data_IF_056566524819
#
_entry.id   IF_056566524819
#
_cell.length_a   1.000
_cell.length_b   1.000
_cell.length_c   1.000
_cell.angle_alpha   90.00
_cell.angle_beta   90.00
_cell.angle_gamma   90.00
#
_symmetry.space_group_name_H-M   'P 1'
#
loop_
_entity.id
_entity.type
_entity.pdbx_description
1 polymer ?
#
# COMPACT_ATOMS: atom_id res chain seq x y z
N UNK A 1 -0.11 -22.29 -8.18
CA UNK A 1 1.00 -21.01 -7.62
C UNK A 1 0.06 -20.05 -6.81
N UNK A 2 0.08 -19.57 -5.52
CA UNK A 2 -0.57 -18.73 -4.53
C UNK A 2 -0.19 -17.24 -4.93
N UNK A 3 0.73 -16.88 -5.87
CA UNK A 3 1.56 -15.86 -6.49
C UNK A 3 0.24 -15.23 -7.12
N UNK A 4 -0.56 -14.42 -7.07
CA UNK A 4 -1.35 -13.85 -7.87
C UNK A 4 -1.19 -12.42 -8.53
N UNK A 5 -1.68 -12.03 -10.06
CA UNK A 5 -1.63 -10.41 -10.03
C UNK A 5 -3.05 -9.04 -8.84
N UNK A 6 -2.24 -8.08 -8.57
CA UNK A 6 -3.06 -7.35 -8.14
C UNK A 6 -4.21 -7.11 -8.47
N UNK A 7 -5.00 -7.39 -9.77
CA UNK A 7 -5.95 -7.09 -10.31
C UNK A 7 -7.12 -7.99 -10.13
N UNK A 8 -6.64 -9.18 -10.09
CA UNK A 8 -7.66 -10.34 -9.44
C UNK A 8 -8.00 -10.38 -8.48
N UNK A 9 -7.63 -9.80 -6.84
CA UNK A 9 -7.53 -9.83 -5.27
C UNK A 9 -8.32 -7.92 -5.61
N UNK A 10 -8.30 -7.23 -6.63
CA UNK A 10 -8.83 -6.01 -6.25
C UNK A 10 -9.88 -6.20 -7.21
N UNK A 11 -10.23 -7.15 -8.00
CA UNK A 11 -11.70 -7.63 -8.69
C UNK A 11 -12.59 -7.92 -7.66
N UNK A 12 -11.84 -9.09 -6.77
CA UNK A 12 -12.78 -9.95 -6.04
C UNK A 12 -13.23 -8.83 -5.23
N UNK A 13 -12.32 -8.04 -4.49
CA UNK A 13 -12.44 -6.99 -3.55
C UNK A 13 -13.73 -6.26 -3.83
N UNK A 14 -13.58 -5.91 -5.04
CA UNK A 14 -15.09 -5.00 -5.49
C UNK A 14 -15.62 -5.74 -5.74
N UNK A 15 -16.12 -7.12 -6.08
CA UNK A 15 -17.71 -7.47 -5.90
C UNK A 15 -18.00 -8.03 -5.02
N UNK A 16 -17.44 -7.88 -3.90
CA UNK A 16 -17.68 -8.65 -2.20
C UNK A 16 -17.71 -8.12 -1.39
N UNK A 17 -17.31 -6.69 -2.13
CA UNK A 17 -16.99 -5.51 -1.02
C UNK A 17 -16.62 -5.33 0.03
N UNK A 18 -15.11 -5.78 0.03
CA UNK A 18 -14.05 -5.37 1.20
C UNK A 18 -12.83 -4.81 0.47
N UNK A 19 -12.07 -4.03 1.36
CA UNK A 19 -10.32 -3.49 1.14
C UNK A 19 -9.58 -4.03 1.59
N UNK A 20 -8.57 -4.19 0.98
CA UNK A 20 -7.01 -5.33 1.22
C UNK A 20 -6.00 -4.05 1.49
N UNK A 21 -5.82 -4.57 3.27
CA UNK A 21 -4.55 -3.72 3.35
C UNK A 21 -3.12 -4.26 2.71
N UNK A 22 -2.64 -3.49 2.40
CA UNK A 22 -1.61 -3.50 1.69
C UNK A 22 0.47 -3.23 2.54
N UNK A 23 0.90 -4.26 2.89
CA UNK A 23 1.96 -3.99 3.83
C UNK A 23 2.93 -3.92 3.45
N UNK A 24 3.74 -2.79 4.01
CA UNK A 24 4.87 -3.10 3.38
C UNK A 24 5.95 -3.53 4.33
N UNK A 25 7.21 -4.11 3.83
CA UNK A 25 7.92 -5.25 4.12
C UNK A 25 9.39 -4.75 4.48
N UNK A 26 10.27 -5.19 4.82
CA UNK A 26 11.63 -5.03 4.95
C UNK A 26 12.46 -6.35 5.57
N UNK A 27 12.05 -6.81 6.11
CA UNK A 27 12.82 -7.76 6.69
C UNK A 27 11.78 -9.16 7.38
N UNK A 28 12.44 -10.40 7.36
CA UNK A 28 12.18 -11.96 7.75
C UNK A 28 10.87 -11.81 8.43
N UNK A 29 10.40 -10.74 9.67
CA UNK A 29 9.81 -10.67 10.89
C UNK A 29 8.48 -10.23 10.02
N UNK A 30 8.56 -9.16 9.65
CA UNK A 30 7.36 -8.85 9.22
C UNK A 30 6.67 -9.81 8.05
N UNK A 31 7.77 -10.31 7.52
CA UNK A 31 6.46 -11.18 6.03
C UNK A 31 6.40 -11.86 7.03
N UNK A 32 6.74 -13.07 7.87
CA UNK A 32 6.33 -13.95 8.95
C UNK A 32 4.93 -13.39 9.53
N UNK A 33 4.83 -12.69 9.93
CA UNK A 33 4.19 -12.00 11.03
C UNK A 33 2.99 -11.45 10.22
N UNK A 34 2.92 -11.36 8.62
CA UNK A 34 1.92 -11.21 8.14
C UNK A 34 1.04 -12.54 7.62
N UNK A 35 2.39 -13.26 7.16
CA UNK A 35 1.38 -14.71 6.33
C UNK A 35 0.40 -15.10 7.38
N UNK A 36 1.65 -15.19 9.08
CA UNK A 36 1.16 -15.76 9.68
C UNK A 36 -0.42 -15.28 10.53
N UNK A 37 -0.88 -13.96 10.33
CA UNK A 37 -1.91 -13.13 10.33
C UNK A 37 -3.27 -13.78 9.31
N UNK A 38 -2.58 -13.40 7.97
CA UNK A 38 -3.44 -14.38 7.05
C UNK A 38 -3.71 -15.57 6.86
N UNK A 39 -2.71 -16.61 7.58
CA UNK A 39 -3.05 -17.73 7.71
C UNK A 39 -3.97 -17.62 8.77
N UNK A 40 -4.35 -17.45 10.11
CA UNK A 40 -4.59 -17.28 10.68
C UNK A 40 -6.78 -17.30 10.67
N UNK A 41 -6.33 -15.51 9.89
CA UNK A 41 -7.88 -15.35 9.78
C UNK A 41 -8.32 -15.62 8.25
N UNK A 42 -7.60 -16.38 7.54
CA UNK A 42 -7.82 -16.71 6.05
C UNK A 42 -8.16 -15.36 5.02
N UNK A 43 -6.77 -14.56 5.16
CA UNK A 43 -7.18 -13.36 4.30
C UNK A 43 -6.11 -13.31 2.88
N UNK A 44 -6.21 -12.87 1.91
CA UNK A 44 -5.64 -12.55 0.65
C UNK A 44 -4.34 -11.70 1.17
N UNK A 45 -3.32 -11.52 0.83
CA UNK A 45 -2.40 -10.40 1.17
C UNK A 45 -1.84 -9.52 -0.03
N UNK A 46 -1.61 -8.57 0.05
CA UNK A 46 -1.01 -7.67 -0.86
C UNK A 46 0.40 -7.48 -0.10
N UNK A 47 1.46 -8.03 -0.12
CA UNK A 47 2.92 -7.48 0.48
C UNK A 47 3.69 -6.43 -0.71
N UNK A 48 3.75 -5.37 -0.04
CA UNK A 48 4.49 -4.28 -0.10
C UNK A 48 6.10 -4.05 -0.71
N UNK A 49 6.87 -3.44 -1.21
CA UNK A 49 8.11 -3.34 -1.22
C UNK A 49 9.00 -1.61 -1.85
N UNK A 50 8.60 -0.90 -1.13
CA UNK A 50 8.93 0.28 -1.84
C UNK A 50 10.90 0.24 -2.03
N UNK A 51 11.00 1.12 -2.98
CA UNK A 51 12.64 1.21 -3.67
C UNK A 51 13.65 1.02 -2.26
N UNK A 52 13.13 1.94 -1.18
CA UNK A 52 13.97 1.73 -0.40
C UNK A 52 14.57 0.67 0.75
N UNK A 53 12.86 0.30 0.68
CA UNK A 53 13.11 -1.20 1.29
C UNK A 53 13.77 -2.37 0.61
N UNK A 54 14.21 -2.16 -1.05
CA UNK A 54 14.22 -2.84 -1.72
C UNK A 54 16.29 -2.78 -1.41
N UNK A 55 16.12 -1.37 -1.56
CA UNK A 55 17.62 -1.13 -0.93
C UNK A 55 18.31 -1.51 0.14
N UNK A 56 16.80 -1.53 1.51
CA UNK A 56 17.44 -2.08 2.57
C UNK A 56 18.11 -3.31 2.72
N UNK A 57 16.76 -3.68 2.69
CA UNK A 57 16.98 -5.52 3.22
C UNK A 57 17.94 -6.07 1.46
N UNK A 58 18.54 -5.65 0.37
CA UNK A 58 18.55 -6.31 -1.07
C UNK A 58 17.40 -7.02 -1.67
N UNK A 59 17.85 -6.65 -2.86
CA UNK A 59 16.73 -6.92 -3.76
C UNK A 59 16.20 -8.69 -4.04
N UNK A 60 17.28 -9.02 -4.36
CA UNK A 60 17.35 -10.67 -3.99
C UNK A 60 16.80 -11.65 -2.69
N UNK A 61 17.49 -11.29 -1.66
CA UNK A 61 16.82 -11.46 -0.22
C UNK A 61 15.34 -11.11 -0.24
N UNK A 62 14.71 -9.80 -0.59
CA UNK A 62 13.52 -9.59 -0.16
C UNK A 62 12.46 -10.24 -1.38
N UNK A 63 12.90 -10.58 -2.24
CA UNK A 63 12.36 -11.44 -3.07
C UNK A 63 12.41 -12.92 -2.75
N UNK A 64 13.38 -13.25 -2.37
CA UNK A 64 12.85 -15.26 -2.05
C UNK A 64 12.36 -14.92 -0.67
N UNK A 65 12.31 -13.80 0.54
CA UNK A 65 11.77 -14.02 1.53
C UNK A 65 10.35 -14.08 1.38
N UNK A 66 9.41 -13.25 0.61
CA UNK A 66 8.19 -13.24 0.12
C UNK A 66 8.04 -14.70 -1.13
N UNK A 67 8.77 -15.12 -1.50
CA UNK A 67 8.80 -16.62 -2.68
C UNK A 67 8.77 -17.59 -1.20
N UNK A 68 9.21 -17.44 -0.36
CA UNK A 68 9.13 -18.32 0.83
C UNK A 68 8.03 -18.35 1.66
N UNK A 69 7.89 -16.81 2.01
CA UNK A 69 6.28 -17.25 2.11
C UNK A 69 5.08 -17.73 1.06
N UNK A 70 4.88 -17.23 0.24
CA UNK A 70 4.25 -18.20 -0.99
C UNK A 70 4.64 -19.74 -0.66
N UNK A 71 5.53 -19.97 -0.96
CA UNK A 71 5.63 -21.91 -0.22
C UNK A 71 5.13 -22.25 0.64
N UNK A 72 5.54 -21.47 1.75
CA UNK A 72 5.14 -21.95 3.23
C UNK A 72 3.36 -21.96 2.99
N UNK A 73 2.74 -21.17 2.93
CA UNK A 73 1.45 -20.67 2.65
C UNK A 73 0.24 -20.78 0.94
N UNK A 74 0.36 -22.31 0.36
CA UNK A 74 0.40 -21.92 -0.83
C UNK A 74 -1.16 -22.37 -0.75
N UNK A 75 -2.02 -22.04 0.22
CA UNK A 75 -3.61 -21.63 0.20
C UNK A 75 -3.99 -20.12 0.43
N UNK A 76 -3.09 -19.36 1.04
CA UNK A 76 -3.17 -17.62 0.75
C UNK A 76 -2.96 -17.44 -0.54
N UNK A 77 -3.80 -16.52 -1.41
CA UNK A 77 -3.33 -15.80 -2.40
C UNK A 77 -2.50 -14.44 -2.03
N UNK A 78 -1.03 -14.34 -2.53
CA UNK A 78 -0.09 -13.20 -2.56
C UNK A 78 0.02 -12.67 -3.63
N UNK A 79 0.03 -11.22 -3.53
CA UNK A 79 0.72 -10.22 -4.32
C UNK A 79 2.03 -9.56 -4.12
N UNK A 80 2.77 -9.74 -4.74
CA UNK A 80 3.86 -9.23 -4.47
C UNK A 80 3.97 -7.66 -5.21
N UNK A 81 3.72 -7.00 -4.44
CA UNK A 81 3.67 -5.07 -5.10
C UNK A 81 4.83 -4.71 -4.91
N UNK A 82 4.96 -3.70 -5.98
CA UNK A 82 6.17 -2.44 -5.97
C UNK A 82 5.26 -1.68 -6.12
N UNK A 83 5.82 -1.20 -4.99
CA UNK A 83 5.65 0.08 -3.97
C UNK A 83 6.31 1.46 -4.66
N UNK A 84 5.81 2.68 -4.84
CA UNK A 84 6.38 3.73 -5.42
C UNK A 84 8.07 3.50 -6.62
N UNK A 85 7.17 3.28 -7.61
CA UNK A 85 8.24 3.35 -8.90
C UNK A 85 8.55 4.31 -9.06
N UNK A 86 9.94 5.06 -9.50
CA UNK A 86 10.60 6.55 -9.60
C UNK A 86 10.53 6.16 -11.29
N UNK A 87 10.25 5.23 -12.22
CA UNK A 87 10.27 5.54 -13.59
C UNK A 87 9.66 4.03 -14.49
N UNK A 88 9.81 4.31 -15.32
CA UNK A 88 9.61 2.56 -15.60
C UNK A 88 10.30 1.94 -15.83
N UNK A 89 11.76 2.02 -15.91
CA UNK A 89 13.13 1.29 -15.53
C UNK A 89 13.09 0.47 -14.00
N UNK A 90 12.35 1.19 -13.24
CA UNK A 90 12.27 0.65 -11.69
C UNK A 90 10.92 -0.25 -12.13
N UNK A 91 9.92 0.20 -12.72
CA UNK A 91 8.86 -0.98 -12.53
C UNK A 91 9.37 -2.24 -13.46
N UNK A 92 10.33 -2.25 -14.73
CA UNK A 92 10.56 -3.15 -15.38
C UNK A 92 11.38 -3.81 -14.66
N UNK A 93 12.63 -3.20 -13.68
CA UNK A 93 13.19 -4.05 -12.70
C UNK A 93 12.45 -5.09 -11.64
N UNK A 94 11.67 -4.60 -11.07
CA UNK A 94 10.73 -5.18 -10.65
C UNK A 94 10.01 -6.57 -11.07
N UNK A 95 9.41 -6.68 -12.41
CA UNK A 95 9.12 -6.83 -12.76
C UNK A 95 9.95 -8.38 -13.09
N UNK A 96 10.66 -7.84 -13.84
CA UNK A 96 12.28 -9.13 -13.73
C UNK A 96 12.85 -9.63 -12.67
N UNK A 97 12.38 -9.07 -11.02
CA UNK A 97 12.27 -9.82 -10.31
C UNK A 97 11.50 -10.45 -9.34
N UNK A 98 9.95 -11.01 -10.10
CA UNK A 98 9.12 -11.41 -9.95
C UNK A 98 7.89 -11.15 -9.35
N UNK A 99 7.91 -9.47 -9.11
CA UNK A 99 7.01 -8.56 -9.02
C UNK A 99 5.72 -9.22 -9.79
N UNK A 100 4.13 -9.33 -9.61
CA UNK A 100 3.15 -9.63 -10.03
C UNK A 100 2.24 -8.35 -10.02
N UNK A 101 2.70 -6.95 -9.64
CA UNK A 101 2.24 -5.78 -9.44
C UNK A 101 3.41 -4.77 -9.42
N UNK A 102 2.93 -3.86 -10.30
CA UNK A 102 4.48 -2.46 -9.64
C UNK A 102 2.98 -0.91 -9.94
N UNK A 103 3.60 0.04 -9.02
CA UNK A 103 3.57 1.23 -9.03
C UNK A 103 4.10 2.05 -9.81
N UNK A 104 3.50 2.45 -10.72
CA UNK A 104 4.30 3.30 -11.81
C UNK A 104 3.91 5.09 -10.76
N UNK A 105 4.67 5.82 -10.00
CA UNK A 105 4.49 7.34 -9.76
C UNK A 105 5.07 8.21 -10.41
N UNK A 106 3.88 8.06 -11.33
CA UNK A 106 4.50 9.61 -12.34
C UNK A 106 3.88 11.03 -11.57
N UNK A 107 3.65 10.79 -10.57
CA UNK A 107 3.38 12.46 -9.58
C UNK A 107 4.33 13.10 -9.18
N UNK A 108 5.74 12.56 -9.16
CA UNK A 108 7.12 13.23 -9.43
C UNK A 108 8.11 13.05 -10.69
N UNK A 109 8.74 14.04 -10.99
CA UNK A 109 9.82 13.78 -12.08
C UNK A 109 11.00 12.88 -11.72
N UNK A 110 11.22 12.27 -12.62
CA UNK A 110 12.36 10.96 -12.42
C UNK A 110 13.60 11.35 -11.26
N UNK A 111 13.46 12.83 -10.38
CA UNK A 111 14.67 12.70 -9.50
C UNK A 111 13.86 12.58 -8.06
N UNK A 112 12.65 12.14 -8.36
CA UNK A 112 11.83 11.74 -7.18
C UNK A 112 11.54 13.09 -6.20
N UNK A 113 11.38 14.68 -6.37
CA UNK A 113 11.51 15.18 -5.76
C UNK A 113 10.53 15.93 -6.41
N UNK A 114 10.62 16.90 -7.67
CA UNK A 114 10.08 17.55 -8.47
C UNK A 114 8.73 17.16 -8.86
N UNK A 115 7.48 18.04 -8.68
CA UNK A 115 5.99 17.82 -8.90
C UNK A 115 6.28 17.69 -10.44
N UNK A 116 5.64 16.76 -11.07
CA UNK A 116 5.60 16.08 -12.57
C UNK A 116 4.37 16.91 -13.47
N UNK A 117 4.32 16.85 -14.87
CA UNK A 117 3.78 17.55 -15.46
C UNK A 117 2.57 16.67 -15.09
N UNK A 118 0.84 16.94 -15.76
CA UNK A 118 0.12 15.89 -16.44
C UNK A 118 0.79 15.14 -17.23
N UNK A 119 1.06 15.78 -18.38
CA UNK A 119 1.62 14.85 -19.62
C UNK A 119 3.26 13.54 -19.44
N UNK A 120 3.56 14.17 -18.57
CA UNK A 120 4.82 13.59 -17.85
C UNK A 120 4.29 12.09 -17.27
N UNK A 121 3.21 12.41 -16.48
CA UNK A 121 2.76 11.16 -15.40
C UNK A 121 1.79 10.19 -16.40
N UNK A 122 0.89 10.81 -17.49
CA UNK A 122 0.30 9.97 -18.69
C UNK A 122 1.53 9.26 -19.31
N UNK A 123 2.39 9.82 -19.70
CA UNK A 123 3.30 8.97 -20.63
C UNK A 123 4.12 8.05 -19.90
N UNK A 124 4.50 8.33 -18.62
CA UNK A 124 5.16 7.05 -17.67
C UNK A 124 4.46 6.18 -17.59
N UNK A 125 3.40 6.53 -17.08
CA UNK A 125 1.96 5.67 -16.38
C UNK A 125 1.85 4.57 -17.90
N UNK A 126 1.66 5.60 -18.81
CA UNK A 126 0.91 4.37 -20.13
C UNK A 126 2.10 3.33 -20.62
N UNK A 127 3.28 4.22 -20.33
CA UNK A 127 4.70 3.35 -20.98
C UNK A 127 4.50 1.81 -19.86
N UNK A 128 4.37 2.05 -19.00
CA UNK A 128 4.37 0.73 -17.65
C UNK A 128 3.13 -0.03 -18.13
N UNK A 129 2.34 0.28 -18.14
CA UNK A 129 0.56 -0.11 -18.42
C UNK A 129 0.98 -1.00 -19.91
N UNK A 130 1.45 -0.81 -20.52
CA UNK A 130 1.91 -1.42 -21.90
C UNK A 130 2.93 -2.53 -22.17
N UNK A 131 3.76 -2.58 -21.40
CA UNK A 131 4.79 -3.78 -21.31
C UNK A 131 4.43 -4.56 -19.98
N UNK A 132 3.55 -4.38 -18.70
CA UNK A 132 3.13 -4.88 -17.80
C UNK A 132 2.01 -5.77 -18.00
N UNK A 133 1.03 -5.21 -18.61
CA UNK A 133 -0.78 -5.90 -19.20
C UNK A 133 -0.06 -6.95 -20.44
N UNK A 134 0.84 -7.00 -21.07
CA UNK A 134 1.37 -7.85 -22.15
C UNK A 134 2.02 -9.37 -20.91
N UNK A 135 2.25 -9.08 -20.17
CA UNK A 135 3.12 -10.35 -19.48
C UNK A 135 1.69 -10.40 -18.04
N UNK A 136 0.61 -10.11 -18.20
CA UNK A 136 -0.40 -10.03 -16.97
C UNK A 136 -0.23 -9.48 -15.14
N UNK A 137 0.91 -8.68 -15.45
CA UNK A 137 1.39 -7.60 -14.71
C UNK A 137 0.03 -6.86 -14.29
N UNK A 138 -0.04 -6.49 -13.11
CA UNK A 138 -1.29 -5.37 -12.84
C UNK A 138 -0.26 -3.88 -12.72
N UNK A 139 -0.70 -2.94 -12.78
CA UNK A 139 -0.69 -1.46 -13.49
C UNK A 139 -0.76 -0.79 -11.91
N UNK A 140 -0.56 -0.29 -10.86
CA UNK A 140 -1.46 1.13 -10.13
C UNK A 140 -0.61 2.03 -10.90
N UNK A 141 -1.29 3.41 -10.34
CA UNK A 141 -0.68 4.82 -11.26
C UNK A 141 -0.62 5.84 -10.09
N UNK A 142 -0.65 7.25 -9.97
CA UNK A 142 -0.56 8.12 -8.95
C UNK A 142 -1.36 9.12 -9.79
N UNK A 143 -1.64 9.65 -8.93
CA UNK A 143 -2.46 11.45 -9.56
C UNK A 143 -2.97 12.14 -8.05
N UNK A 144 -2.38 13.31 -8.31
CA UNK A 144 -2.28 14.58 -7.04
C UNK A 144 -0.94 14.00 -6.35
N UNK A 145 -0.28 14.84 -5.82
CA UNK A 145 0.95 15.31 -4.44
C UNK A 145 0.27 14.48 -3.14
N UNK A 146 0.61 13.45 -2.60
CA UNK A 146 0.50 13.39 -1.38
C UNK A 146 1.48 13.57 -0.35
N UNK A 147 0.31 14.66 0.38
CA UNK A 147 0.34 15.49 1.52
C UNK A 147 -0.45 15.63 2.56
N UNK A 148 -0.12 16.67 3.49
CA UNK A 148 -1.21 17.14 4.75
C UNK A 148 -1.95 17.95 4.46
N UNK A 149 -3.61 18.10 4.15
CA UNK A 149 -4.14 18.95 4.16
C UNK A 149 -4.40 20.13 5.55
N UNK A 150 -3.66 19.50 6.76
CA UNK A 150 -3.45 20.45 8.01
C UNK A 150 -1.93 20.99 7.87
N UNK A 151 -0.97 20.82 7.44
CA UNK A 151 0.03 21.36 6.86
C UNK A 151 0.00 21.87 5.81
N UNK A 152 -0.23 21.87 4.81
CA UNK A 152 -0.33 22.23 3.30
C UNK A 152 0.85 22.06 2.86
N UNK A 153 1.82 20.56 3.36
CA UNK A 153 3.22 19.86 3.13
C UNK A 153 2.74 18.81 2.02
N UNK A 154 3.57 18.89 1.12
CA UNK A 154 3.72 17.75 0.36
C UNK A 154 5.09 16.50 1.07
N UNK A 155 4.27 15.32 0.92
CA UNK A 155 4.99 14.58 1.90
C UNK A 155 6.44 13.68 1.23
N UNK A 156 7.31 12.73 2.02
CA UNK A 156 8.42 12.30 1.69
C UNK A 156 8.25 10.88 2.06
N UNK A 157 8.46 9.89 1.75
CA UNK A 157 8.64 8.48 1.96
C UNK A 157 10.04 8.07 1.16
N UNK A 158 11.24 6.92 1.95
CA UNK A 158 12.21 6.93 1.82
C UNK A 158 13.24 7.54 0.54
N UNK A 159 12.80 9.30 1.23
CA UNK A 159 13.52 10.26 0.42
C UNK A 159 12.89 10.57 -0.83
N UNK A 160 12.13 10.13 -1.20
CA UNK A 160 11.16 10.70 -1.88
C UNK A 160 9.86 11.53 -1.94
N UNK A 161 9.29 12.01 -2.67
CA UNK A 161 8.70 13.34 -2.13
C UNK A 161 8.77 14.56 -2.63
N UNK A 162 7.55 15.44 -2.95
CA UNK A 162 7.60 16.78 -3.20
C UNK A 162 8.02 17.27 -2.13
N UNK A 163 9.05 18.78 -2.03
CA UNK A 163 9.11 19.80 -0.83
C UNK A 163 8.74 20.55 -0.78
N UNK A 164 8.37 21.19 -0.40
CA UNK A 164 7.93 22.55 0.33
C UNK A 164 6.30 22.79 0.29
N UNK A 165 6.00 23.96 0.35
CA UNK A 165 3.90 24.27 0.55
C UNK A 165 3.31 23.73 -0.86
N UNK A 166 2.44 22.97 -0.76
CA UNK A 166 1.18 22.73 -1.89
C UNK A 166 0.38 23.42 -1.50
N UNK A 167 -0.54 23.66 -2.81
CA UNK A 167 -1.85 23.86 -2.79
C UNK A 167 -2.66 23.38 -2.89
N UNK A 168 -4.35 23.23 -1.97
CA UNK A 168 -5.03 22.43 -2.03
C UNK A 168 -5.45 21.13 -3.11
N UNK A 169 -5.34 22.17 -4.46
CA UNK A 169 -5.86 21.75 -5.56
C UNK A 169 -4.67 20.62 -5.81
N UNK A 170 -3.41 20.92 -5.25
CA UNK A 170 -2.29 19.48 -5.48
C UNK A 170 -2.44 18.52 -4.77
N UNK A 171 -3.11 18.93 -3.32
CA UNK A 171 -3.10 17.93 -2.49
C UNK A 171 -4.55 17.18 -2.63
N UNK A 172 -5.48 17.25 -3.76
CA UNK A 172 -6.53 16.63 -3.60
C UNK A 172 -6.31 16.41 -5.24
N UNK A 173 -6.57 14.78 -5.41
CA UNK A 173 -6.63 14.73 -6.79
C UNK A 173 -8.46 15.65 -7.15
N UNK A 174 -7.93 15.66 -8.69
CA UNK A 174 -9.10 16.37 -9.60
C UNK A 174 -10.21 15.38 -10.14
N UNK A 175 -11.28 15.50 -10.25
CA UNK A 175 -12.18 13.99 -10.65
C UNK A 175 -12.20 13.99 -12.10
N UNK A 176 -12.51 15.16 -12.86
CA UNK A 176 -12.31 14.96 -14.46
C UNK A 176 -10.97 14.80 -14.41
N UNK A 177 -9.84 15.15 -14.30
CA UNK A 177 -8.24 14.63 -14.74
C UNK A 177 -8.24 12.96 -13.90
N UNK A 178 -8.93 12.80 -13.24
CA UNK A 178 -8.58 11.23 -12.68
C UNK A 178 -9.24 10.46 -13.98
N UNK A 179 -10.82 10.50 -14.70
CA UNK A 179 -11.24 10.19 -15.43
C UNK A 179 -10.35 9.94 -16.39
N UNK A 180 -9.62 10.99 -17.33
CA UNK A 180 -8.99 11.81 -18.29
C UNK A 180 -7.81 10.73 -18.49
N UNK A 181 -7.23 11.01 -17.09
CA UNK A 181 -6.11 9.86 -16.88
C UNK A 181 -6.17 8.49 -16.95
N UNK A 182 -7.56 8.08 -16.49
CA UNK A 182 -7.87 6.19 -16.34
C UNK A 182 -7.83 6.26 -18.19
N UNK A 183 -8.62 6.65 -18.47
CA UNK A 183 -8.85 6.79 -20.00
C UNK A 183 -7.70 6.71 -20.76
N UNK A 184 -6.74 7.67 -20.46
CA UNK A 184 -5.25 7.68 -21.54
C UNK A 184 -4.32 6.51 -21.24
N UNK A 185 -4.02 5.83 -19.84
CA UNK A 185 -3.09 5.34 -19.32
C UNK A 185 -3.93 3.95 -19.13
N UNK A 186 -4.99 3.51 -19.00
CA UNK A 186 -5.67 2.25 -18.79
C UNK A 186 -5.22 1.42 -17.48
N UNK A 187 -4.42 2.42 -16.61
CA UNK A 187 -4.21 1.29 -15.64
C UNK A 187 -5.00 0.95 -14.63
N UNK A 188 -4.83 -0.32 -13.39
CA UNK A 188 -5.74 -0.93 -13.30
C UNK A 188 -5.80 -0.36 -11.79
N UNK A 189 -5.47 0.45 -10.90
CA UNK A 189 -6.06 1.35 -10.05
C UNK A 189 -5.09 2.23 -9.99
N UNK A 190 -5.86 3.23 -8.78
CA UNK A 190 -5.65 4.94 -8.84
C UNK A 190 -5.03 5.47 -7.57
N UNK A 191 -3.85 5.44 -7.20
CA UNK A 191 -3.86 6.23 -6.10
C UNK A 191 -4.37 7.38 -6.19
N UNK A 192 -4.74 7.96 -5.04
CA UNK A 192 -5.74 9.37 -4.65
C UNK A 192 -5.29 9.93 -4.03
N UNK A 193 -4.75 11.65 -4.02
CA UNK A 193 -4.74 12.27 -3.09
C UNK A 193 -5.57 12.96 -2.39
N UNK A 194 -5.63 12.81 -0.95
CA UNK A 194 -7.50 12.47 -0.07
C UNK A 194 -6.94 13.34 0.82
N UNK A 195 -5.94 13.89 1.24
CA UNK A 195 -5.27 14.44 2.26
C UNK A 195 -4.53 13.96 3.31
N UNK A 196 -4.12 12.44 2.47
CA UNK A 196 -3.32 11.81 3.78
C UNK A 196 -1.78 11.77 3.59
N UNK A 197 -1.14 11.68 4.35
CA UNK A 197 0.63 11.69 4.18
C UNK A 197 1.23 9.92 4.97
N UNK A 198 2.41 9.74 4.69
CA UNK A 198 2.99 8.62 4.95
C UNK A 198 3.76 8.98 6.05
N UNK A 199 4.92 7.96 6.97
CA UNK A 199 5.39 8.35 8.31
C UNK A 199 4.33 8.33 9.76
N UNK A 200 4.76 8.36 10.89
CA UNK A 200 3.71 8.38 11.53
C UNK A 200 3.70 9.85 12.34
N UNK A 201 3.86 10.84 11.59
CA UNK A 201 4.05 12.71 11.85
C UNK A 201 2.90 13.07 10.92
N UNK A 202 1.52 12.48 11.02
CA UNK A 202 0.04 12.97 9.91
C UNK A 202 -0.23 14.16 10.46
N UNK A 203 -1.27 14.31 11.51
CA UNK A 203 -2.10 14.76 12.28
C UNK A 203 -1.28 15.39 13.53
N UNK A 204 -1.44 16.90 13.62
CA UNK A 204 -0.76 17.30 15.26
C UNK A 204 -2.05 17.26 16.38
N UNK A 205 -3.77 17.43 15.69
CA UNK A 205 -4.54 17.11 16.48
C UNK A 205 -5.41 15.69 16.29
N UNK A 206 -6.16 15.17 17.22
CA UNK A 206 -7.18 13.90 17.08
C UNK A 206 -7.80 14.03 15.96
N UNK A 207 -8.36 13.30 14.95
CA UNK A 207 -9.48 13.52 14.05
C UNK A 207 -10.72 13.82 14.19
N UNK A 208 -11.74 14.64 14.19
CA UNK A 208 -12.86 14.64 14.43
C UNK A 208 -13.98 13.94 13.12
N UNK A 209 -13.42 13.15 12.21
CA UNK A 209 -14.54 12.39 11.32
C UNK A 209 -14.18 13.29 10.14
N UNK A 210 -13.64 14.19 10.15
CA UNK A 210 -13.60 14.08 8.68
C UNK A 210 -12.13 14.82 7.73
N UNK A 211 -11.26 13.82 7.83
CA UNK A 211 -10.17 13.77 7.72
C UNK A 211 -10.05 13.65 6.45
N UNK A 212 -10.53 12.54 6.01
CA UNK A 212 -10.50 12.05 4.53
C UNK A 212 -11.65 12.95 3.63
N UNK A 213 -11.03 12.93 2.24
CA UNK A 213 -12.06 13.48 1.05
C UNK A 213 -13.11 12.52 0.97
N UNK A 214 -13.82 12.09 1.71
CA UNK A 214 -14.86 10.88 1.20
C UNK A 214 -15.85 11.24 0.37
N UNK A 215 -16.15 12.64 -0.03
CA UNK A 215 -16.93 12.85 -1.18
C UNK A 215 -16.02 12.62 -2.11
N UNK A 216 -15.02 13.43 -2.43
CA UNK A 216 -14.05 13.50 -3.45
C UNK A 216 -13.82 12.03 -3.85
N UNK A 217 -13.35 11.05 -3.02
CA UNK A 217 -13.67 9.33 -3.14
C UNK A 217 -15.02 8.99 -4.17
N UNK A 218 -16.15 9.52 -3.63
CA UNK A 218 -17.28 9.00 -4.44
C UNK A 218 -17.21 9.44 -5.62
N UNK A 219 -16.79 10.54 -6.02
CA UNK A 219 -17.09 11.35 -7.19
C UNK A 219 -16.23 10.72 -8.35
N UNK A 220 -14.64 10.54 -7.81
CA UNK A 220 -13.73 9.67 -8.60
C UNK A 220 -14.61 8.52 -8.83
N UNK A 221 -14.79 7.80 -8.03
CA UNK A 221 -15.19 5.94 -8.31
C UNK A 221 -16.58 6.56 -8.99
N UNK A 222 -17.45 7.24 -8.74
CA UNK A 222 -18.59 6.96 -9.76
C UNK A 222 -18.35 7.59 -11.50
N UNK A 223 -17.22 8.21 -11.83
CA UNK A 223 -16.33 8.33 -12.85
C UNK A 223 -15.60 7.29 -13.33
N UNK A 224 -15.06 6.58 -12.52
CA UNK A 224 -13.73 5.42 -12.81
C UNK A 224 -14.18 4.74 -12.14
N UNK A 225 -15.46 3.39 -12.39
CA UNK A 225 -15.96 2.65 -11.69
C UNK A 225 -15.61 1.28 -11.78
N UNK A 226 -14.51 1.45 -12.78
CA UNK A 226 -13.67 -0.11 -12.97
C UNK A 226 -11.95 0.20 -12.44
N UNK A 227 -11.70 0.65 -12.22
CA UNK A 227 -10.71 1.20 -11.43
C UNK A 227 -10.63 1.26 -10.42
N UNK A 228 -9.90 0.07 -9.40
CA UNK A 228 -9.57 0.53 -8.35
C UNK A 228 -9.17 1.56 -7.65
N UNK A 229 -9.62 2.25 -6.61
CA UNK A 229 -9.18 3.21 -6.03
C UNK A 229 -8.29 2.63 -4.43
N UNK A 230 -7.31 3.29 -4.74
CA UNK A 230 -5.70 3.17 -3.20
C UNK A 230 -6.01 4.82 -2.74
N UNK A 231 -5.47 4.26 -1.14
CA UNK A 231 -5.18 4.57 -0.20
C UNK A 231 -3.90 4.81 0.15
N UNK A 232 -2.82 5.61 -0.21
CA UNK A 232 -1.74 6.15 0.63
C UNK A 232 -1.59 6.50 2.01
N UNK A 233 -0.50 6.39 2.61
CA UNK A 233 -0.61 7.35 3.62
C UNK A 233 -1.50 7.03 5.19
N UNK A 234 -2.00 5.20 4.98
CA UNK A 234 -3.49 5.76 5.62
C UNK A 234 -3.19 4.64 7.46
N UNK A 235 -1.87 4.63 7.74
CA UNK A 235 -1.94 3.96 9.19
C UNK A 235 -2.37 4.89 10.21
N UNK A 236 -3.18 3.95 10.96
CA UNK A 236 -4.11 4.62 11.77
C UNK A 236 -2.98 5.01 12.78
N UNK A 237 -1.83 4.97 13.57
CA UNK A 237 -0.62 5.81 14.34
C UNK A 237 -1.52 4.84 15.75
N UNK A 238 -2.16 3.77 16.23
CA UNK A 238 -2.72 3.18 17.12
C UNK A 238 -2.04 4.19 18.52
N UNK A 239 -2.89 4.69 19.50
CA UNK A 239 -1.99 5.76 20.38
C UNK A 239 -1.68 4.61 21.51
N UNK A 240 -1.52 3.65 21.93
CA UNK A 240 -0.81 2.51 22.70
C UNK A 240 0.13 2.03 22.29
N UNK A 241 0.46 1.63 20.94
CA UNK A 241 1.37 1.86 20.33
C UNK A 241 2.82 2.54 20.58
N UNK A 242 2.13 4.04 20.37
CA UNK A 242 2.97 5.58 20.99
C UNK A 242 3.51 5.37 22.62
N UNK A 243 1.88 5.18 23.31
CA UNK A 243 2.50 5.10 24.78
C UNK A 243 3.52 3.93 25.39
N UNK A 244 3.52 2.70 24.56
CA UNK A 244 4.29 1.86 24.67
C UNK A 244 5.71 2.22 24.54
N UNK A 245 5.93 2.89 23.16
CA UNK A 245 7.47 3.11 23.02
C UNK A 245 8.18 3.96 23.91
N UNK A 246 6.51 5.66 24.38
CA UNK A 246 6.95 6.01 25.51
C UNK A 246 7.71 5.37 26.67
N UNK A 247 6.73 4.85 26.98
CA UNK A 247 6.85 4.00 28.62
C UNK A 247 8.55 3.59 28.30
N UNK A 248 8.88 2.68 27.20
CA UNK A 248 10.28 2.21 27.26
C UNK A 248 11.09 3.15 26.86
N UNK A 249 11.33 4.48 26.75
CA UNK A 249 12.00 5.50 26.73
C UNK A 249 12.20 5.42 25.43
N UNK A 250 11.68 5.81 24.35
CA UNK A 250 11.41 6.18 22.95
C UNK A 250 11.06 7.43 23.32
N UNK A 251 11.58 8.53 22.20
CA UNK A 251 10.98 10.08 22.19
C UNK A 251 10.22 10.36 20.91
N UNK A 252 8.59 9.69 20.99
CA UNK A 252 7.78 9.81 19.86
C UNK A 252 6.67 11.04 20.57
N UNK A 253 7.01 11.95 19.21
CA UNK A 253 5.95 13.41 19.73
C UNK A 253 4.58 12.62 19.59
N UNK A 254 3.17 13.63 20.44
CA UNK A 254 2.29 13.37 19.85
C UNK A 254 1.70 13.50 18.53
N UNK A 255 1.23 12.20 17.94
CA UNK A 255 0.74 12.07 16.80
C UNK A 255 -0.84 11.25 16.65
N UNK A 256 -1.34 11.59 15.24
CA UNK A 256 -2.40 10.91 14.66
C UNK A 256 -2.54 10.40 13.86
N UNK A 257 -2.97 9.09 13.21
CA UNK A 257 -2.99 8.62 11.88
C UNK A 257 -4.79 8.81 11.22
N UNK A 258 -4.90 8.02 10.44
CA UNK A 258 -6.27 8.18 10.01
C UNK A 258 -6.95 7.41 10.80
N UNK A 259 -8.11 7.62 11.03
CA UNK A 259 -9.28 6.67 11.81
C UNK A 259 -9.55 5.63 10.96
N UNK A 260 -9.63 4.09 11.91
CA UNK A 260 -9.84 3.16 10.76
C UNK A 260 -11.43 3.35 10.42
N UNK A 261 -12.53 4.24 11.22
CA UNK A 261 -14.19 3.95 10.76
C UNK A 261 -13.81 4.97 9.35
N UNK A 262 -13.01 5.74 8.96
CA UNK A 262 -12.65 6.53 8.13
C UNK A 262 -12.48 5.66 6.84
N UNK A 263 -11.10 5.01 7.19
CA UNK A 263 -10.66 4.16 6.07
C UNK A 263 -12.18 3.13 5.22
N UNK A 264 -12.85 2.27 6.48
CA UNK A 264 -14.01 1.47 6.21
C UNK A 264 -14.69 2.75 5.17
N UNK A 265 -15.21 3.81 5.73
CA UNK A 265 -15.96 4.50 4.79
C UNK A 265 -15.64 4.66 3.27
N UNK A 266 -14.37 4.61 3.08
CA UNK A 266 -13.46 4.62 1.76
C UNK A 266 -13.60 3.63 1.16
N UNK A 267 -13.58 2.27 1.94
CA UNK A 267 -13.56 1.45 1.36
C UNK A 267 -15.40 0.90 0.75
N UNK A 268 -16.35 1.21 1.63
CA UNK A 268 -17.56 1.33 0.73
C UNK A 268 -17.91 2.19 -0.34
N UNK A 269 -16.56 3.33 -0.64
CA UNK A 269 -16.52 3.79 -1.27
C UNK A 269 -15.76 4.10 -3.04
N UNK A 270 -15.58 3.04 -2.60
CA UNK A 270 -14.71 2.43 -4.06
C UNK A 270 -12.97 2.07 -4.34
N UNK A 271 -12.51 2.53 -2.85
CA UNK A 271 -11.38 1.83 -1.86
C UNK A 271 -11.02 0.93 -1.64
N UNK A 272 -10.40 -0.29 -2.91
CA UNK A 272 -9.78 -1.59 -2.76
C UNK A 272 -8.47 -2.27 -2.33
N UNK A 273 -7.63 -1.17 -2.12
CA UNK A 273 -6.40 -1.16 -1.59
C UNK A 273 -6.02 0.21 -0.23
N UNK A 274 -5.21 -0.31 0.42
CA UNK A 274 -5.07 0.66 1.64
C UNK A 274 -3.68 0.11 2.50
N UNK A 275 -2.57 1.03 2.20
CA UNK A 275 -1.35 1.08 2.50
C UNK A 275 -1.26 1.35 3.90
N UNK A 276 -0.47 0.07 4.43
CA UNK A 276 -0.06 0.22 6.52
C UNK A 276 1.31 -0.39 6.10
N UNK A 277 1.92 0.70 7.11
CA UNK A 277 3.45 1.06 7.40
C UNK A 277 3.64 0.83 8.71
N UNK A 278 3.41 2.28 8.73
CA UNK A 278 3.69 3.13 10.19
C UNK A 278 3.32 2.05 11.47
N UNK A 279 1.78 1.47 11.33
CA UNK A 279 1.78 0.57 12.29
C UNK A 279 2.13 -0.48 12.83
N UNK A 280 2.87 -1.15 12.00
CA UNK A 280 3.63 -1.99 11.77
C UNK A 280 5.06 -1.81 12.53
N UNK A 281 5.54 -0.73 12.37
CA UNK A 281 6.94 -0.21 12.80
C UNK A 281 6.81 0.33 13.99
N UNK A 282 5.86 0.74 14.44
CA UNK A 282 5.49 1.37 15.96
C UNK A 282 5.26 0.02 16.35
N UNK A 283 4.57 -1.03 16.31
CA UNK A 283 4.27 -1.99 17.06
C UNK A 283 5.71 -3.21 17.00
N UNK A 284 6.21 -3.04 16.77
CA UNK A 284 7.93 -3.90 16.44
C UNK A 284 8.62 -3.09 17.29
N UNK A 285 8.73 -1.73 17.16
CA UNK A 285 9.35 -0.79 17.87
C UNK A 285 9.20 -1.33 19.27
N UNK A 286 7.67 -0.75 19.68
CA UNK A 286 7.35 -0.95 20.72
C UNK A 286 7.23 -2.33 21.44
N UNK A 287 7.47 -3.60 21.49
CA UNK A 287 7.71 -4.42 21.63
C UNK A 287 9.02 -4.71 21.68
N UNK A 288 9.83 -4.61 20.90
CA UNK A 288 11.33 -4.00 21.24
C UNK A 288 12.03 -3.71 22.31
N UNK A 289 11.62 -2.36 22.42
CA UNK A 289 12.01 -1.53 23.74
C UNK A 289 11.57 -2.41 25.24
N UNK A 290 10.38 -2.80 25.17
CA UNK A 290 9.39 -3.27 26.07
C UNK A 290 10.51 -4.67 26.73
N UNK A 291 10.78 -5.42 25.40
CA UNK A 291 11.27 -6.91 25.72
C UNK A 291 12.83 -6.25 26.52
N UNK A 292 13.38 -5.54 25.87
CA UNK A 292 15.03 -5.13 26.61
C UNK A 292 14.92 -4.11 27.79
N UNK A 293 13.57 -3.81 27.91
CA UNK A 293 13.88 -2.93 29.42
C UNK A 293 13.59 -4.28 30.56
N UNK A 294 12.80 -4.79 30.09
CA UNK A 294 12.28 -5.81 31.12
C UNK A 294 13.33 -7.11 31.43
N UNK A 295 13.99 -7.02 30.43
CA UNK A 295 15.53 -8.19 30.49
C UNK A 295 16.53 -7.66 30.00
N UNK A 296 17.51 -6.49 30.90
CA UNK A 296 18.70 -6.26 30.43
C UNK A 296 19.43 -6.80 30.12
N UNK A 297 19.59 -7.96 30.58
CA UNK A 297 20.97 -8.97 30.30
C UNK A 297 21.06 -9.65 28.88
N UNK A 298 19.57 -9.80 27.83
CA UNK A 298 19.53 -10.01 26.87
C UNK A 298 19.96 -9.84 25.82
N UNK A 299 20.46 -10.79 24.73
CA UNK A 299 21.43 -10.13 23.88
C UNK A 299 20.51 -10.81 22.39
N UNK A 300 20.38 -11.81 22.69
CA UNK A 300 20.25 -12.87 21.22
C UNK A 300 18.97 -12.27 20.45
N UNK A 301 18.91 -11.91 18.95
CA UNK A 301 18.05 -10.95 18.25
C UNK A 301 16.67 -12.16 18.50
N UNK A 302 17.40 -13.29 18.12
CA UNK A 302 15.88 -13.94 18.29
C UNK A 302 14.97 -14.02 19.86
N UNK A 303 15.37 -13.64 20.76
CA UNK A 303 14.66 -13.27 22.11
C UNK A 303 13.84 -12.02 21.74
N UNK A 304 14.34 -10.89 21.24
CA UNK A 304 13.94 -9.39 21.15
C UNK A 304 12.71 -9.48 19.85
N UNK A 305 13.36 -10.49 18.87
CA UNK A 305 12.59 -10.48 17.65
C UNK A 305 11.07 -10.96 17.37
N UNK A 306 11.11 -12.07 18.45
CA UNK A 306 10.20 -12.61 18.51
C UNK A 306 8.50 -12.27 19.14
N UNK A 307 8.75 -11.40 20.43
CA UNK A 307 7.66 -10.35 20.88
C UNK A 307 7.39 -9.35 19.48
N UNK A 308 8.17 -8.55 18.84
CA UNK A 308 7.86 -8.13 17.94
C UNK A 308 7.28 -8.40 16.40
N UNK A 309 7.80 -9.29 16.30
CA UNK A 309 6.92 -10.36 15.14
C UNK A 309 5.51 -10.30 16.03
N UNK A 310 5.07 -11.07 16.91
CA UNK A 310 3.57 -11.27 17.35
C UNK A 310 3.00 -10.10 17.92
N UNK A 311 3.51 -8.66 18.11
CA UNK A 311 2.74 -7.53 17.82
C UNK A 311 2.95 -6.63 16.49
N UNK A 312 3.28 -7.24 15.94
CA UNK A 312 3.26 -7.02 14.06
C UNK A 312 2.13 -7.90 13.51
N UNK A 313 2.15 -8.95 14.27
CA UNK A 313 0.99 -9.90 13.58
C UNK A 313 -0.30 -9.45 14.45
N UNK A 314 -0.63 -9.11 15.43
CA UNK A 314 -1.73 -8.31 15.62
C UNK A 314 -2.39 -7.35 15.50
N UNK A 315 -1.56 -6.40 14.87
CA UNK A 315 -2.04 -5.34 13.65
C UNK A 315 -2.25 -5.69 12.62
N UNK A 316 -1.63 -6.95 11.61
CA UNK A 316 -2.22 -7.24 10.54
C UNK A 316 -3.51 -8.18 10.55
N UNK A 317 -3.97 -8.48 11.35
CA UNK A 317 -5.07 -9.43 11.84
C UNK A 317 -6.11 -8.23 12.07
N UNK A 318 -5.83 -7.47 12.70
CA UNK A 318 -6.72 -6.11 13.07
C UNK A 318 -7.18 -5.41 11.84
N UNK A 319 -6.21 -5.65 11.03
CA UNK A 319 -5.97 -4.79 9.32
C UNK A 319 -7.28 -5.55 8.68
N UNK A 320 -6.82 -6.79 8.67
CA UNK A 320 -7.42 -8.18 7.47
C UNK A 320 -9.29 -8.05 8.31
N UNK A 321 -9.45 -8.00 9.45
CA UNK A 321 -10.88 -7.97 10.04
C UNK A 321 -11.57 -6.48 9.44
N UNK A 322 -10.61 -5.39 10.19
CA UNK A 322 -11.39 -3.99 10.08
C UNK A 322 -11.75 -3.80 8.72
N UNK A 323 -11.01 -4.51 7.18
CA UNK A 323 -11.18 -3.96 5.92
C UNK A 323 -12.13 -5.00 5.79
N UNK A 324 -12.29 -6.57 6.13
CA UNK A 324 -13.04 -7.27 5.80
C UNK A 324 -12.74 -8.62 5.06
N UNK A 325 -11.30 -8.15 4.66
CA UNK A 325 -10.68 -9.53 3.85
C UNK A 325 -10.28 -10.96 4.67
N UNK A 326 -10.62 -10.89 5.65
CA UNK A 326 -10.78 -11.90 6.77
C UNK A 326 -11.33 -12.88 5.88
N UNK A 327 -11.02 -14.08 6.07
CA UNK A 327 -12.44 -15.82 5.49
C UNK A 327 -12.03 -14.99 3.64
N UNK A 328 -11.53 -14.31 3.24
CA UNK A 328 -11.77 -14.63 1.99
C UNK A 328 -10.80 -15.27 0.98
N UNK A 329 -9.70 -16.05 1.57
CA UNK A 329 -8.71 -16.35 1.29
C UNK A 329 -9.09 -17.58 -0.10
N UNK A 330 -10.12 -18.38 0.73
CA UNK A 330 -10.73 -19.60 -0.07
C UNK A 330 -11.48 -19.51 -1.14
N UNK A 331 -12.08 -18.27 -1.30
CA UNK A 331 -13.11 -17.98 -1.96
C UNK A 331 -12.61 -17.72 -3.52
N UNK A 332 -10.91 -17.45 -2.90
CA UNK A 332 -9.79 -17.04 -4.54
C UNK A 332 -9.39 -17.95 -5.38
N UNK A 333 -10.07 -18.54 -6.65
CA UNK A 333 -8.94 -19.34 -7.27
C UNK A 333 -7.84 -18.75 -8.23
N UNK A 334 -6.84 -18.82 -7.90
CA UNK A 334 -5.15 -18.63 -8.47
C UNK A 334 -5.82 -18.22 -9.97
N UNK A 335 -5.33 -17.29 -10.45
CA UNK A 335 -5.06 -17.39 -12.09
C UNK A 335 -3.72 -16.72 -12.43
N UNK A 336 -3.07 -17.79 -13.15
CA UNK A 336 -1.53 -16.93 -14.05
C UNK A 336 -1.55 -16.30 -14.36
N UNK A 337 -0.72 -15.71 -14.33
CA UNK A 337 -0.32 -14.29 -15.06
C UNK A 337 -0.13 -14.30 -16.55
N UNK A 338 0.06 -15.47 -17.25
CA UNK A 338 -0.57 -15.84 -18.97
C UNK A 338 -1.83 -15.62 -19.05
N UNK A 339 -2.88 -16.19 -18.18
CA UNK A 339 -3.98 -15.83 -18.04
C UNK A 339 -4.54 -14.66 -17.88
N UNK A 340 -4.11 -14.02 -17.08
CA UNK A 340 -4.18 -12.52 -17.09
C UNK A 340 -3.86 -11.25 -18.31
N UNK A 341 -2.91 -11.88 -18.97
CA UNK A 341 -2.28 -11.70 -20.02
C UNK A 341 -3.26 -11.59 -21.28
N UNK A 342 -3.67 -12.39 -21.30
CA UNK A 342 -4.74 -12.61 -22.48
C UNK A 342 -6.12 -11.63 -22.31
N UNK A 343 -6.42 -11.83 -20.80
CA UNK A 343 -7.99 -11.22 -20.52
C UNK A 343 -7.94 -9.37 -20.52
N UNK A 344 -6.23 -9.24 -20.54
CA UNK A 344 -6.10 -7.75 -20.88
C UNK A 344 -6.01 -7.47 -22.52
N UNK A 345 -5.43 -8.51 -23.52
CA UNK A 345 -5.24 -8.73 -24.75
C UNK A 345 -6.69 -8.24 -25.23
N UNK A 346 -7.66 -9.51 -24.73
CA UNK A 346 -8.94 -9.51 -25.15
C UNK A 346 -10.02 -8.25 -24.98
N UNK A 347 -9.41 -7.20 -24.35
CA UNK A 347 -9.97 -5.59 -23.42
C UNK A 347 -11.16 -6.29 -22.49
N UNK A 348 -11.14 -7.73 -21.98
CA UNK A 348 -11.87 -8.12 -20.74
C UNK A 348 -11.20 -7.00 -19.73
N UNK A 349 -10.61 -6.84 -19.04
CA UNK A 349 -9.85 -5.59 -18.30
C UNK A 349 -9.72 -3.83 -18.55
N UNK A 350 -10.44 -3.71 -19.52
CA UNK A 350 -10.29 -2.60 -19.91
C UNK A 350 -11.25 -1.43 -18.89
N UNK A 351 -10.50 -0.57 -18.67
CA UNK A 351 -11.01 0.57 -17.95
C UNK A 351 -12.44 1.17 -18.23
N UNK A 352 -13.37 1.41 -17.84
CA UNK A 352 -14.79 2.16 -17.98
C UNK A 352 -14.52 3.25 -17.55
N UNK A 353 -14.68 4.29 -18.07
CA UNK A 353 -15.05 6.20 -17.34
C UNK A 353 -16.02 6.27 -18.15
N UNK A 354 -17.06 6.85 -17.29
CA UNK A 354 -18.43 7.53 -17.64
C UNK A 354 -18.04 9.27 -17.73
#
# INVERSE_FOLDING_TARGET
MSLVSMRQLLDHAAENGYGLPAFNVNNLEQVQAIMEAANEVGSPVIMQASAGARKYAGEAFLRHLISAAVEAYPHIPVVMHQDHGQSPAVCMAAIKSGFTSVMMDGSLEADGKSVASYEYNVNVSKEVVKFSHSIGVTVEAELGVLGSLETMKGDKEDGHGADGMMTREQLLTDVEQAADFVKATQCDALAIAIGTSHGAYKFTKKPTGDILAIERIKEIHTRIPNTHLVMHGSSSVPQELLAEIREFGGDMKETYGVPVEEIQEGIKNGVRKINIDTDIRLAMTGAIRRYLFENPSKFDPRDYLKPAREAAKKVCIARFEAFGSAGQAAKIKPIALEKMAERYRSGELAQIVK
#
